data_IF_016432225838
#
_entry.id   IF_016432225838
#
_cell.length_a   1.000
_cell.length_b   1.000
_cell.length_c   1.000
_cell.angle_alpha   90.00
_cell.angle_beta   90.00
_cell.angle_gamma   90.00
#
_symmetry.space_group_name_H-M   'P 1'
#
loop_
_entity.id
_entity.type
_entity.pdbx_description
1 polymer ?
#
# COMPACT_ATOMS: atom_id res chain seq x y z
N UNK A 1 3.92 16.30 16.12
CA UNK A 1 4.64 16.31 15.13
C UNK A 1 3.63 15.26 14.49
N UNK A 2 3.00 15.93 12.91
CA UNK A 2 1.82 15.16 12.65
C UNK A 2 2.91 14.38 11.68
N UNK A 3 2.75 12.81 11.56
CA UNK A 3 4.17 12.16 11.00
C UNK A 3 3.85 12.15 9.81
N UNK A 4 4.72 12.22 9.26
CA UNK A 4 4.63 13.03 7.04
C UNK A 4 5.26 11.17 6.73
N UNK A 5 4.18 10.18 7.04
CA UNK A 5 4.51 8.89 6.40
C UNK A 5 3.73 8.94 5.63
N UNK A 6 3.99 8.42 4.19
CA UNK A 6 3.61 8.45 2.68
C UNK A 6 1.99 7.67 2.43
N UNK A 7 1.42 8.01 1.75
CA UNK A 7 -0.11 7.32 1.73
C UNK A 7 -0.01 6.46 2.06
N UNK A 8 0.86 5.46 1.65
CA UNK A 8 1.37 3.97 1.32
C UNK A 8 0.95 3.47 2.76
N UNK A 9 2.00 3.94 3.82
CA UNK A 9 2.13 3.70 5.15
C UNK A 9 0.66 4.30 6.13
N UNK A 10 0.47 5.29 5.32
CA UNK A 10 -1.03 5.69 6.24
C UNK A 10 -2.11 4.72 5.78
N UNK A 11 -2.37 4.20 4.55
CA UNK A 11 -2.94 3.36 3.79
C UNK A 11 -3.04 1.74 4.68
N UNK A 12 -1.87 1.41 4.90
CA UNK A 12 -1.45 0.38 5.77
C UNK A 12 -1.95 0.75 7.22
N UNK A 13 -2.04 1.60 7.69
CA UNK A 13 -2.24 2.16 8.98
C UNK A 13 -3.78 1.67 8.87
N UNK A 14 -4.68 1.97 7.94
CA UNK A 14 -6.30 2.02 8.22
C UNK A 14 -7.02 0.09 7.79
N UNK A 15 -5.71 -0.06 6.69
CA UNK A 15 -6.31 -1.63 6.23
C UNK A 15 -6.64 -2.78 7.16
N UNK A 16 -7.13 -3.83 6.95
CA UNK A 16 -7.11 -4.65 7.85
C UNK A 16 -6.46 -5.71 7.63
N UNK A 17 -5.68 -6.21 8.66
CA UNK A 17 -4.15 -7.63 8.25
C UNK A 17 -4.66 -8.99 7.77
N UNK A 18 -3.77 -9.65 7.10
CA UNK A 18 -3.91 -10.68 6.41
C UNK A 18 -4.31 -10.02 4.71
N UNK A 19 -3.53 -9.20 3.99
CA UNK A 19 -3.80 -9.05 2.90
C UNK A 19 -2.84 -9.22 2.09
N UNK A 20 -3.10 -9.32 0.67
CA UNK A 20 -2.30 -9.59 -0.36
C UNK A 20 -1.78 -8.02 -1.13
N UNK A 21 -0.76 -8.04 -1.09
CA UNK A 21 -0.08 -6.91 -1.85
C UNK A 21 0.64 -6.86 -3.44
N UNK A 22 0.31 -6.84 -3.79
CA UNK A 22 0.58 -6.67 -5.32
C UNK A 22 1.10 -5.35 -5.64
N UNK A 23 2.58 -5.66 -6.44
CA UNK A 23 3.39 -4.42 -6.73
C UNK A 23 4.20 -4.33 -7.52
N UNK A 24 4.30 -3.81 -8.72
CA UNK A 24 4.98 -3.32 -9.74
C UNK A 24 6.18 -2.80 -9.30
N UNK A 25 7.42 -3.28 -9.18
CA UNK A 25 8.57 -2.42 -8.69
C UNK A 25 9.96 -3.12 -9.77
N UNK A 26 10.21 -2.90 -10.42
CA UNK A 26 11.16 -3.37 -11.63
C UNK A 26 12.49 -3.29 -11.37
N UNK A 27 12.57 -1.63 -10.69
CA UNK A 27 13.67 -0.77 -9.85
C UNK A 27 13.80 -0.86 -8.86
N UNK A 28 13.83 -2.10 -7.84
CA UNK A 28 13.65 -2.04 -6.91
C UNK A 28 14.88 -2.74 -6.60
N UNK A 29 15.96 -1.87 -5.57
CA UNK A 29 17.29 -2.49 -4.96
C UNK A 29 17.23 -2.96 -3.08
N UNK A 30 15.98 -2.65 -2.92
CA UNK A 30 16.28 -3.30 -1.63
C UNK A 30 15.31 -4.52 -1.13
N UNK A 31 16.71 -5.22 -0.80
CA UNK A 31 17.27 -6.61 -0.58
C UNK A 31 16.03 -6.94 0.32
N UNK A 32 15.26 -6.23 1.35
CA UNK A 32 14.51 -6.55 2.60
C UNK A 32 13.37 -6.93 1.77
N UNK A 33 12.78 -5.93 0.98
CA UNK A 33 11.57 -6.09 0.40
C UNK A 33 11.44 -7.22 -1.06
N UNK A 34 12.86 -7.45 -1.68
CA UNK A 34 12.58 -7.97 -2.72
C UNK A 34 12.34 -9.73 -1.86
N UNK A 35 13.54 -10.06 -0.98
CA UNK A 35 13.03 -11.19 0.23
C UNK A 35 11.97 -11.20 0.21
N UNK A 36 11.16 -10.37 0.55
CA UNK A 36 9.68 -10.95 0.81
C UNK A 36 8.57 -10.66 -0.26
N UNK A 37 9.02 -10.77 -1.57
CA UNK A 37 8.35 -10.45 -3.30
C UNK A 37 8.07 -12.51 -3.16
N UNK A 38 7.24 -12.70 -3.71
CA UNK A 38 6.33 -14.02 -4.50
C UNK A 38 6.55 -13.63 -5.76
N UNK A 39 6.84 -14.69 -6.64
CA UNK A 39 6.48 -14.33 -8.15
C UNK A 39 4.67 -14.53 -8.20
N UNK A 40 4.24 -14.14 -8.77
CA UNK A 40 2.54 -14.14 -9.29
C UNK A 40 2.59 -14.77 -10.62
N UNK A 41 1.40 -15.03 -11.48
CA UNK A 41 1.14 -15.35 -12.53
C UNK A 41 0.99 -14.70 -13.63
N UNK A 42 1.16 -13.28 -12.87
CA UNK A 42 1.55 -11.59 -13.40
C UNK A 42 2.86 -11.61 -13.98
N UNK A 43 3.16 -11.04 -15.12
CA UNK A 43 4.23 -10.90 -15.80
C UNK A 43 4.94 -9.35 -15.09
N UNK A 44 4.49 -8.87 -14.69
CA UNK A 44 4.49 -7.39 -14.68
C UNK A 44 4.72 -7.34 -12.45
N UNK A 45 3.68 -8.23 -11.94
CA UNK A 45 3.45 -7.76 -10.66
C UNK A 45 4.31 -8.65 -9.07
N UNK A 46 4.48 -8.46 -8.32
CA UNK A 46 5.14 -9.25 -7.46
C UNK A 46 3.62 -9.36 -6.31
N UNK A 47 3.72 -10.36 -5.12
CA UNK A 47 2.86 -10.62 -4.47
C UNK A 47 3.75 -10.34 -3.15
N UNK A 48 3.52 -9.55 -2.04
CA UNK A 48 3.79 -9.68 -0.88
C UNK A 48 2.91 -9.82 -0.10
N UNK A 49 2.77 -11.41 0.84
CA UNK A 49 1.80 -11.23 1.46
C UNK A 49 1.90 -10.99 3.22
N UNK A 50 0.59 -10.05 3.51
CA UNK A 50 1.13 -9.30 4.95
C UNK A 50 0.27 -9.82 6.53
N UNK A 51 0.58 -10.68 6.40
CA UNK A 51 0.01 -10.78 7.88
C UNK A 51 0.20 -9.98 8.97
N UNK A 52 -0.40 -10.04 10.44
CA UNK A 52 -0.34 -8.95 10.92
C UNK A 52 1.40 -8.74 11.80
N UNK A 53 2.10 -9.47 12.06
CA UNK A 53 3.37 -9.21 11.94
C UNK A 53 4.52 -8.65 10.85
N UNK A 54 4.13 -9.16 9.43
CA UNK A 54 4.66 -9.16 8.32
C UNK A 54 4.62 -7.41 7.87
N UNK A 55 3.36 -7.23 8.01
CA UNK A 55 2.45 -6.22 8.01
C UNK A 55 3.28 -5.01 9.16
N UNK A 56 3.37 -5.11 10.69
CA UNK A 56 3.96 -4.38 10.78
C UNK A 56 5.78 -4.06 10.48
N UNK A 57 5.94 -5.27 10.43
CA UNK A 57 7.99 -5.25 9.93
C UNK A 57 7.84 -4.50 8.59
N UNK A 58 6.84 -4.64 7.76
CA UNK A 58 7.08 -3.76 6.46
C UNK A 58 6.75 -2.44 6.66
N UNK A 59 5.52 -1.73 7.23
CA UNK A 59 5.05 -0.75 7.75
C UNK A 59 6.82 0.40 8.06
N UNK A 60 7.36 -0.43 9.25
CA UNK A 60 8.16 0.28 10.10
C UNK A 60 10.05 -0.02 8.99
N UNK A 61 10.13 -0.48 8.11
CA UNK A 61 10.64 -0.62 7.11
C UNK A 61 10.93 0.63 5.99
N UNK A 62 9.57 0.62 5.78
CA UNK A 62 9.26 1.76 4.78
C UNK A 62 9.32 3.32 5.78
N UNK A 63 8.94 3.25 6.83
CA UNK A 63 9.44 4.25 7.36
C UNK A 63 11.07 4.58 7.52
N UNK A 64 11.68 3.78 7.74
CA UNK A 64 13.14 3.95 7.49
C UNK A 64 14.09 4.11 6.14
N UNK A 65 13.18 3.22 5.30
CA UNK A 65 14.21 3.26 3.91
C UNK A 65 13.39 3.84 2.80
N UNK A 66 13.85 4.51 1.60
CA UNK A 66 13.08 4.99 0.40
C UNK A 66 12.99 3.63 -0.48
N UNK A 67 12.28 2.84 -0.07
CA UNK A 67 11.67 1.99 -1.21
C UNK A 67 10.28 2.42 -2.20
N UNK A 68 9.18 3.54 -1.42
CA UNK A 68 7.94 3.95 -1.98
C UNK A 68 8.35 4.11 -3.18
N UNK A 69 9.53 5.10 -3.53
CA UNK A 69 9.87 5.73 -5.06
C UNK A 69 9.45 4.65 -5.76
N UNK A 70 9.74 3.41 -6.07
CA UNK A 70 10.64 2.19 -6.55
C UNK A 70 9.00 1.93 -6.97
N UNK A 71 8.08 1.86 -6.40
CA UNK A 71 6.78 1.23 -6.49
C UNK A 71 6.10 2.02 -7.89
N UNK A 72 5.56 1.60 -8.79
CA UNK A 72 4.95 2.13 -10.03
C UNK A 72 3.31 2.18 -9.70
N UNK A 73 2.78 1.10 -9.49
CA UNK A 73 1.45 0.22 -9.64
C UNK A 73 1.23 -0.95 -8.27
N UNK A 74 0.40 -0.60 -7.56
CA UNK A 74 0.00 -1.49 -6.40
C UNK A 74 -1.61 -2.06 -6.38
N UNK A 75 -1.29 -2.46 -5.79
CA UNK A 75 -2.83 -3.38 -5.29
C UNK A 75 -3.42 -4.22 -4.86
N UNK A 76 -3.90 -3.78 -3.42
CA UNK A 76 -4.21 -4.54 -2.08
C UNK A 76 -5.39 -5.20 -1.83
N UNK A 77 -5.10 -6.34 -1.80
CA UNK A 77 -6.59 -6.85 -1.12
C UNK A 77 -6.57 -8.17 -0.42
N UNK A 78 -8.20 -8.33 0.49
CA UNK A 78 -8.24 -9.08 1.16
C UNK A 78 -9.05 -10.26 0.40
N UNK A 79 -8.45 -11.19 0.47
CA UNK A 79 -9.64 -12.57 -0.99
C UNK A 79 -9.47 -11.58 -2.30
N UNK A 80 -10.52 -12.05 -2.62
CA UNK A 80 -11.01 -11.47 -3.63
C UNK A 80 -10.97 -9.86 -3.85
N UNK A 81 -11.31 -9.11 -2.71
CA UNK A 81 -12.14 -7.72 -2.74
C UNK A 81 -10.85 -6.92 -2.64
N UNK A 82 -10.92 -5.65 -4.02
CA UNK A 82 -9.70 -5.03 -3.92
C UNK A 82 -10.19 -3.62 -2.56
N UNK A 83 -8.78 -3.39 -1.61
CA UNK A 83 -9.14 -2.29 -0.68
C UNK A 83 -8.49 -1.17 -1.21
N UNK A 84 -7.40 -1.17 -2.28
CA UNK A 84 -6.56 0.10 -2.08
C UNK A 84 -5.99 0.31 -3.55
N UNK A 85 -6.56 0.79 -4.64
CA UNK A 85 -5.40 0.74 -5.79
C UNK A 85 -4.36 2.46 -5.64
N UNK A 86 -2.87 1.38 -6.09
CA UNK A 86 -2.31 2.99 -5.85
C UNK A 86 -1.22 3.41 -7.52
N UNK A 87 -0.76 4.66 -7.60
CA UNK A 87 -0.34 5.10 -8.81
C UNK A 87 0.76 6.35 -8.59
N UNK A 88 1.82 6.33 -9.39
CA UNK A 88 3.06 6.97 -9.46
C UNK A 88 3.27 7.00 -8.57
N UNK A 89 4.78 6.38 -8.05
CA UNK A 89 5.27 6.12 -6.35
C UNK A 89 4.20 6.18 -5.31
N UNK A 90 2.81 6.10 -5.66
CA UNK A 90 2.30 6.10 -4.74
C UNK A 90 1.89 7.42 -4.07
N UNK A 91 2.00 8.30 -5.00
CA UNK A 91 1.27 9.85 -4.47
C UNK A 91 0.46 10.03 -4.65
N UNK A 92 -0.60 8.87 -5.72
CA UNK A 92 -2.03 9.06 -5.64
C UNK A 92 -2.83 7.26 -5.40
N UNK A 93 -3.83 7.39 -4.77
CA UNK A 93 -4.75 5.92 -4.70
C UNK A 93 -6.25 6.07 -4.84
N UNK A 94 -7.08 5.25 -4.63
CA UNK A 94 -8.36 5.01 -4.63
C UNK A 94 -8.54 4.18 -3.93
N UNK A 95 -9.12 4.47 -2.75
CA UNK A 95 -9.41 3.63 -1.70
C UNK A 95 -10.45 2.74 -1.79
N UNK A 96 -11.43 1.69 -1.54
CA UNK A 96 -12.66 1.16 -1.43
C UNK A 96 -13.38 1.68 -0.44
N UNK A 97 -14.40 1.85 -0.56
CA UNK A 97 -15.75 2.22 0.48
C UNK A 97 -15.71 1.75 1.69
N UNK A 98 -15.45 0.61 1.73
CA UNK A 98 -15.76 -0.65 2.20
C UNK A 98 -14.46 -0.53 3.50
N UNK A 99 -13.59 0.41 3.45
CA UNK A 99 -12.77 0.59 4.16
C UNK A 99 -13.11 1.38 5.07
N UNK A 100 -13.08 0.91 6.87
CA UNK A 100 -13.34 1.98 7.79
C UNK A 100 -12.63 3.07 7.84
N UNK A 101 -12.54 4.50 7.26
CA UNK A 101 -11.56 5.65 7.68
C UNK A 101 -11.97 6.40 8.70
N UNK A 102 -10.52 6.09 9.43
CA UNK A 102 -10.31 7.33 10.65
C UNK A 102 -10.75 8.55 10.30
N UNK A 103 -11.10 9.50 10.99
CA UNK A 103 -10.76 11.47 10.43
C UNK A 103 -9.63 11.60 10.10
N UNK A 104 -8.53 11.38 11.04
CA UNK A 104 -6.91 11.51 10.63
C UNK A 104 -6.54 11.30 9.49
N UNK A 105 -7.43 10.18 8.48
CA UNK A 105 -7.31 9.75 7.08
C UNK A 105 -7.49 10.12 6.42
N UNK A 106 -8.85 10.77 6.52
CA UNK A 106 -9.62 11.87 5.43
C UNK A 106 -8.97 13.44 5.35
N UNK A 107 -8.91 13.70 6.46
CA UNK A 107 -7.88 15.03 6.71
C UNK A 107 -6.85 15.10 5.75
N UNK A 108 -5.53 14.16 5.85
CA UNK A 108 -4.55 13.96 5.59
C UNK A 108 -4.63 13.33 3.81
N UNK A 109 -5.44 12.32 3.43
CA UNK A 109 -5.12 12.08 2.28
C UNK A 109 -6.44 12.11 1.23
N UNK A 110 -7.62 12.67 2.03
CA UNK A 110 -8.89 12.99 0.70
C UNK A 110 -8.70 14.20 0.89
N UNK A 111 -8.95 15.01 1.85
CA UNK A 111 -9.47 16.35 1.47
C UNK A 111 -7.87 17.33 0.71
N UNK A 112 -6.68 16.29 0.70
CA UNK A 112 -5.57 16.94 0.09
C UNK A 112 -5.76 16.61 -1.49
N UNK A 113 -6.62 15.98 -1.65
CA UNK A 113 -6.53 14.96 -3.04
C UNK A 113 -5.42 14.17 -3.28
N UNK A 114 -4.77 13.65 -2.38
CA UNK A 114 -3.42 12.22 -2.59
C UNK A 114 -4.41 10.73 -2.70
N UNK A 115 -5.65 10.79 -2.06
CA UNK A 115 -6.48 9.93 -2.42
C UNK A 115 -8.10 10.58 -2.28
N UNK A 116 -8.32 9.14 -3.09
CA UNK A 116 -10.08 9.14 -3.75
C UNK A 116 -10.76 8.03 -3.35
N UNK A 117 -12.04 8.04 -3.03
CA UNK A 117 -12.95 6.69 -2.56
C UNK A 117 -13.68 6.12 -4.04
N UNK A 118 -13.73 4.67 -4.17
CA UNK A 118 -13.86 3.95 -5.37
C UNK A 118 -15.56 3.91 -4.40
N UNK A 119 -16.74 4.00 -5.26
CA UNK A 119 -17.75 3.75 -5.26
C UNK A 119 -17.95 2.66 -5.81
N UNK A 120 -17.50 2.19 -6.67
CA UNK A 120 -17.49 0.56 -7.56
C UNK A 120 -17.12 -0.79 -6.84
N UNK A 121 -15.90 -0.43 -5.92
CA UNK A 121 -15.47 -1.76 -5.42
C UNK A 121 -15.60 -1.61 -3.55
#
# INVERSE_FOLDING_TARGET
MIDDSSLLISVFKILPDDIDFYVQAPSLEDETILNMMDNTGYAYYKLIKLDSLKKRFFINHLETHSAVQYFQNIEIKNGDTLLFQGFDGIEFGILSKNVKMPEWFKEKCIDTGDCTISNDW
#
